data_IF_051719874533
#
_entry.id   IF_051719874533
#
_cell.length_a   1.000
_cell.length_b   1.000
_cell.length_c   1.000
_cell.angle_alpha   90.00
_cell.angle_beta   90.00
_cell.angle_gamma   90.00
#
_symmetry.space_group_name_H-M   'P 1'
#
loop_
_entity.id
_entity.type
_entity.pdbx_description
1 polymer ?
#
# COMPACT_ATOMS: atom_id res chain seq x y z
N UNK A 1 1.23 13.38 -13.88
CA UNK A 1 -0.04 13.67 -13.08
C UNK A 1 -0.50 11.75 -13.52
N UNK A 2 -0.43 11.18 -11.94
CA UNK A 2 -0.79 10.17 -12.28
C UNK A 2 -2.43 9.70 -11.97
N UNK A 3 -2.74 8.83 -11.69
CA UNK A 3 -4.14 7.90 -11.41
C UNK A 3 -3.64 6.97 -10.00
N UNK A 4 -4.23 6.80 -9.15
CA UNK A 4 -3.72 5.85 -8.24
C UNK A 4 -5.10 5.55 -7.41
N UNK A 5 -5.15 4.20 -7.11
CA UNK A 5 -5.73 3.48 -6.57
C UNK A 5 -5.33 2.91 -4.67
N UNK A 6 -5.67 4.01 -3.88
CA UNK A 6 -5.08 3.41 -2.86
C UNK A 6 -5.62 2.68 -1.72
N UNK A 7 -5.56 1.79 -1.22
CA UNK A 7 -6.09 0.77 -0.31
C UNK A 7 -5.60 0.92 1.22
N UNK A 8 -6.67 1.02 2.21
CA UNK A 8 -6.22 2.00 3.76
C UNK A 8 -5.76 0.40 4.61
N UNK A 9 -5.28 0.70 5.30
CA UNK A 9 -4.81 -0.24 6.52
C UNK A 9 -5.48 -1.02 7.34
N UNK A 10 -5.51 -2.17 8.09
CA UNK A 10 -6.42 -2.95 8.98
C UNK A 10 -7.98 -2.12 9.88
N UNK A 11 -6.88 -0.85 10.25
CA UNK A 11 -7.79 -0.17 11.13
C UNK A 11 -9.04 0.97 10.55
N UNK A 12 -8.94 0.37 9.04
CA UNK A 12 -9.74 0.95 8.03
C UNK A 12 -9.75 2.65 7.40
N UNK A 13 -10.80 3.41 6.91
CA UNK A 13 -10.34 4.50 6.71
C UNK A 13 -10.51 5.05 7.58
N UNK A 14 -8.74 5.60 8.51
CA UNK A 14 -9.01 6.80 9.10
C UNK A 14 -8.23 7.96 8.49
N UNK A 15 -8.64 9.00 9.74
CA UNK A 15 -8.61 10.71 9.41
C UNK A 15 -6.91 10.87 8.51
N UNK A 16 -5.86 10.24 9.50
CA UNK A 16 -4.66 10.02 8.81
C UNK A 16 -4.51 9.51 7.15
N UNK A 17 -5.26 8.11 7.14
CA UNK A 17 -4.99 7.73 5.67
C UNK A 17 -5.49 8.40 4.73
N UNK A 18 -6.99 9.18 5.37
CA UNK A 18 -7.36 10.08 4.39
C UNK A 18 -6.77 11.38 4.08
N UNK A 19 -6.27 12.01 5.32
CA UNK A 19 -4.97 13.37 5.00
C UNK A 19 -4.10 12.62 3.62
N UNK A 20 -3.68 11.47 4.04
CA UNK A 20 -2.35 11.22 3.70
C UNK A 20 -2.83 10.91 1.83
N UNK A 21 -4.10 10.79 1.38
CA UNK A 21 -5.24 10.69 0.24
C UNK A 21 -4.84 12.09 -0.19
N UNK A 22 -5.33 12.98 0.50
CA UNK A 22 -5.52 14.11 0.22
C UNK A 22 -4.19 15.22 -0.39
N UNK A 23 -2.91 14.50 0.82
CA UNK A 23 -2.08 15.24 0.12
C UNK A 23 -1.66 14.88 -1.25
N UNK A 24 -1.62 13.75 -1.70
CA UNK A 24 -1.51 13.36 -3.25
C UNK A 24 -2.33 14.06 -4.01
N UNK A 25 -3.70 14.26 -4.01
CA UNK A 25 -4.53 14.91 -4.35
C UNK A 25 -4.17 16.22 -4.88
N UNK A 26 -3.74 16.71 -3.62
CA UNK A 26 -3.29 18.38 -3.64
C UNK A 26 -1.51 18.25 -4.57
N UNK A 27 -1.24 17.35 -4.43
CA UNK A 27 -0.05 16.88 -5.92
C UNK A 27 -0.38 17.31 -7.12
N UNK A 28 -1.29 17.32 -7.38
CA UNK A 28 -1.99 17.00 -8.21
C UNK A 28 -1.99 15.90 -9.13
N UNK A 29 -2.56 14.58 -8.29
CA UNK A 29 -3.04 13.27 -8.68
C UNK A 29 -3.87 13.12 -8.39
N UNK A 30 -4.48 11.78 -9.42
CA UNK A 30 -5.99 11.40 -9.17
C UNK A 30 -6.13 10.62 -8.22
N UNK A 31 -6.75 10.35 -7.10
CA UNK A 31 -6.27 9.13 -5.90
C UNK A 31 -7.77 8.75 -5.65
N UNK A 32 -8.16 7.70 -6.06
CA UNK A 32 -9.61 7.18 -5.44
C UNK A 32 -8.74 5.94 -4.09
N UNK A 33 -9.43 6.22 -3.05
CA UNK A 33 -9.30 5.10 -1.34
C UNK A 33 -10.61 4.32 -1.83
N UNK A 34 -11.08 3.68 -1.95
CA UNK A 34 -12.31 2.73 -1.71
C UNK A 34 -12.10 2.18 -0.15
N UNK A 35 -13.61 2.22 0.19
CA UNK A 35 -13.36 1.67 1.72
C UNK A 35 -14.00 0.29 1.75
N UNK A 36 -12.90 -0.27 2.16
CA UNK A 36 -12.90 -1.93 2.25
C UNK A 36 -13.91 -2.52 2.89
N UNK A 37 -14.03 -1.59 4.31
CA UNK A 37 -14.90 -2.21 5.81
C UNK A 37 -15.83 -1.45 6.09
N UNK A 38 -17.00 -0.77 4.69
CA UNK A 38 -18.28 -0.27 4.98
C UNK A 38 -18.18 0.74 6.08
N UNK A 39 -17.09 2.14 6.44
CA UNK A 39 -17.25 2.59 7.08
C UNK A 39 -17.07 2.42 8.51
N UNK A 40 -16.36 1.43 8.51
CA UNK A 40 -15.79 0.69 10.62
C UNK A 40 -14.38 1.51 9.93
N UNK A 41 -13.95 1.70 11.48
CA UNK A 41 -12.68 2.29 11.46
C UNK A 41 -12.04 1.33 13.04
N UNK A 42 -11.26 1.17 13.69
CA UNK A 42 -10.40 0.85 14.62
C UNK A 42 -9.41 1.65 14.95
N UNK A 43 -9.77 1.84 16.66
CA UNK A 43 -8.22 2.40 17.37
C UNK A 43 -7.49 1.46 17.45
N UNK A 44 -7.55 0.57 17.55
CA UNK A 44 -6.22 -0.61 17.56
C UNK A 44 -5.92 -1.64 16.68
N UNK A 45 -4.79 -1.89 16.28
CA UNK A 45 -4.15 -2.74 15.13
C UNK A 45 -4.99 -3.76 15.31
N UNK A 46 -5.14 -4.49 16.62
CA UNK A 46 -5.33 -5.95 16.51
C UNK A 46 -6.68 -5.85 16.66
N UNK A 47 -7.97 -4.91 16.90
CA UNK A 47 -9.20 -5.44 16.67
C UNK A 47 -9.72 -4.98 14.70
N UNK A 48 -8.76 -3.95 14.62
CA UNK A 48 -8.58 -4.13 13.22
C UNK A 48 -8.09 -5.40 12.21
N UNK A 49 -7.19 -5.95 12.45
CA UNK A 49 -7.11 -7.32 12.51
C UNK A 49 -7.51 -8.53 12.26
N UNK A 50 -8.34 -8.34 13.69
CA UNK A 50 -9.39 -9.86 13.59
C UNK A 50 -10.61 -9.18 12.18
N UNK A 51 -10.82 -7.95 12.58
CA UNK A 51 -12.12 -7.60 11.66
C UNK A 51 -11.60 -8.19 10.23
N UNK A 52 -10.31 -7.86 10.05
CA UNK A 52 -9.98 -8.53 8.68
C UNK A 52 -10.02 -10.05 8.34
N UNK A 53 -9.69 -10.76 9.61
CA UNK A 53 -10.13 -11.74 9.20
C UNK A 53 -11.61 -12.13 9.24
N UNK A 54 -12.10 -11.73 10.00
CA UNK A 54 -13.66 -12.31 10.17
C UNK A 54 -14.56 -11.82 8.53
N UNK A 55 -13.58 -10.52 7.96
CA UNK A 55 -14.11 -10.33 6.49
C UNK A 55 -13.74 -11.37 5.76
N UNK A 56 -12.55 -11.51 6.06
CA UNK A 56 -11.90 -12.24 4.99
C UNK A 56 -10.84 -12.18 4.06
N UNK A 57 -9.19 -12.37 4.05
CA UNK A 57 -8.52 -11.62 3.17
C UNK A 57 -9.00 -11.71 1.47
N UNK A 58 -9.25 -12.97 1.43
CA UNK A 58 -9.78 -13.36 -0.27
C UNK A 58 -11.31 -12.07 -0.86
N UNK A 59 -11.97 -11.97 0.41
CA UNK A 59 -13.44 -10.97 0.54
C UNK A 59 -12.41 -9.33 0.14
N UNK A 60 -11.31 -9.12 0.98
CA UNK A 60 -10.88 -7.65 1.09
C UNK A 60 -10.16 -7.89 -0.57
N UNK A 61 -9.53 -8.21 -0.31
CA UNK A 61 -8.88 -8.72 -2.27
C UNK A 61 -9.90 -8.37 -3.42
N UNK A 62 -10.90 -9.14 -3.28
CA UNK A 62 -12.06 -8.79 -3.93
C UNK A 62 -12.97 -7.55 -4.19
N UNK A 63 -12.89 -6.88 -2.76
CA UNK A 63 -13.82 -5.80 -2.48
C UNK A 63 -12.62 -4.84 -3.28
N UNK A 64 -11.07 -4.89 -3.09
CA UNK A 64 -10.15 -4.14 -3.73
C UNK A 64 -10.44 -4.17 -5.47
N UNK A 65 -10.54 -5.39 -6.04
CA UNK A 65 -10.76 -5.51 -7.66
C UNK A 65 -11.90 -5.17 -7.95
N UNK A 66 -13.23 -5.35 -7.13
CA UNK A 66 -14.33 -4.54 -7.35
C UNK A 66 -14.06 -3.20 -7.78
N UNK A 67 -13.41 -2.24 -6.96
CA UNK A 67 -12.98 -1.02 -6.47
C UNK A 67 -12.06 -0.47 -8.12
N UNK A 68 -11.33 -1.33 -8.50
CA UNK A 68 -10.65 -1.17 -9.85
C UNK A 68 -11.41 -1.56 -11.40
N UNK A 69 -12.79 -1.86 -11.05
CA UNK A 69 -13.57 -2.50 -12.46
C UNK A 69 -13.69 -1.17 -13.26
N UNK A 70 -14.17 -0.13 -12.53
CA UNK A 70 -14.68 0.96 -13.44
C UNK A 70 -13.17 2.06 -13.76
N UNK A 71 -11.93 2.17 -13.32
CA UNK A 71 -10.77 2.51 -13.40
C UNK A 71 -10.05 2.43 -14.71
N UNK A 72 -9.33 2.79 -15.28
CA UNK A 72 -8.53 2.56 -16.28
C UNK A 72 -7.39 1.70 -15.83
N UNK A 73 -7.01 1.05 -16.83
CA UNK A 73 -5.77 -0.25 -16.59
C UNK A 73 -4.50 0.73 -16.35
N UNK A 74 -3.81 1.75 -16.72
CA UNK A 74 -2.80 2.56 -16.81
C UNK A 74 -2.78 3.41 -15.75
N UNK A 75 -2.74 2.74 -14.33
CA UNK A 75 -3.15 3.54 -13.23
C UNK A 75 -2.01 2.63 -12.27
N UNK A 76 -1.57 3.49 -10.88
CA UNK A 76 -0.71 2.98 -9.93
C UNK A 76 -1.26 2.36 -8.36
N UNK A 77 -0.82 1.26 -8.28
CA UNK A 77 -1.66 0.59 -7.32
C UNK A 77 -0.63 0.99 -6.23
N UNK A 78 -1.49 1.20 -4.84
CA UNK A 78 -0.68 1.18 -3.63
C UNK A 78 -1.63 1.25 -2.34
N UNK A 79 -0.74 0.57 -1.56
CA UNK A 79 -1.47 0.03 -0.07
C UNK A 79 -1.03 0.46 1.07
N UNK A 80 -1.65 0.53 2.46
CA UNK A 80 -0.90 0.23 3.74
C UNK A 80 -1.46 -0.71 4.34
N UNK A 81 -0.30 -1.59 4.65
CA UNK A 81 -0.27 -2.65 5.58
C UNK A 81 -1.20 -3.68 5.03
N UNK A 82 -2.42 -3.67 5.53
CA UNK A 82 -3.77 -4.60 5.00
C UNK A 82 -3.81 -3.97 3.00
N UNK A 83 -3.82 -3.12 2.93
CA UNK A 83 -4.26 -2.83 1.95
C UNK A 83 -3.24 -3.25 0.29
N UNK A 84 -1.74 -3.54 1.07
CA UNK A 84 -1.22 -4.27 -0.18
C UNK A 84 -1.64 -5.42 -0.78
N UNK A 85 -2.18 -6.09 0.05
CA UNK A 85 -3.20 -7.38 -0.53
C UNK A 85 -4.35 -7.36 -1.92
N UNK A 86 -4.92 -6.64 -1.68
CA UNK A 86 -5.58 -5.78 -3.07
C UNK A 86 -4.67 -5.12 -4.34
N UNK A 87 -3.70 -4.41 -3.42
CA UNK A 87 -2.94 -3.78 -4.37
C UNK A 87 -2.10 -4.65 -5.19
N UNK A 88 -1.11 -5.33 -4.40
CA UNK A 88 -0.40 -6.08 -5.18
C UNK A 88 -0.91 -7.65 -5.96
N UNK A 89 -2.15 -7.57 -5.64
CA UNK A 89 -2.80 -8.72 -6.53
C UNK A 89 -3.24 -7.79 -7.86
N UNK A 90 -3.88 -6.65 -7.96
CA UNK A 90 -3.92 -6.04 -8.88
C UNK A 90 -2.75 -5.79 -9.39
N UNK A 91 -1.75 -5.15 -9.23
CA UNK A 91 -0.46 -5.21 -9.68
C UNK A 91 0.15 -6.08 -10.59
N UNK A 92 -0.26 -7.60 -9.94
CA UNK A 92 0.49 -8.68 -10.66
C UNK A 92 -0.63 -9.38 -11.71
N UNK A 93 -2.09 -9.13 -11.37
CA UNK A 93 -2.38 -10.00 -12.34
C UNK A 93 -3.91 -9.02 -13.15
N UNK A 94 -3.82 -7.38 -13.07
CA UNK A 94 -4.33 -6.47 -13.96
C UNK A 94 -3.46 -6.03 -14.57
N UNK A 95 -3.28 -6.10 -16.54
CA UNK A 95 -3.52 -6.12 -17.57
C UNK A 95 -2.74 -4.01 -17.41
N UNK A 96 -1.63 -3.70 -17.36
CA UNK A 96 -1.47 -2.20 -17.80
C UNK A 96 -1.58 -1.88 -16.68
N UNK A 97 -0.63 -2.05 -15.43
CA UNK A 97 -0.09 -1.61 -14.34
C UNK A 97 0.68 -0.84 -14.38
N UNK A 98 1.05 0.82 -14.48
CA UNK A 98 1.61 1.51 -14.37
C UNK A 98 2.93 1.76 -13.20
N UNK A 99 2.53 0.94 -11.98
CA UNK A 99 3.26 0.84 -10.85
C UNK A 99 2.60 0.49 -10.05
N UNK A 100 3.37 0.01 -8.20
CA UNK A 100 2.73 -0.27 -7.42
C UNK A 100 3.87 0.28 -5.90
N UNK A 101 3.15 0.90 -4.89
CA UNK A 101 3.56 1.20 -3.84
C UNK A 101 2.63 0.58 -2.62
N UNK A 102 4.11 0.16 -2.17
CA UNK A 102 3.28 -0.60 -0.74
C UNK A 102 4.35 -0.19 0.54
N UNK A 103 3.21 0.30 1.32
CA UNK A 103 3.59 0.79 2.79
C UNK A 103 3.41 0.10 3.73
N UNK A 104 4.10 -0.27 4.91
CA UNK A 104 4.53 -1.07 5.83
C UNK A 104 4.62 -2.77 5.53
N UNK A 105 4.34 -3.21 4.54
CA UNK A 105 4.00 -4.67 4.45
C UNK A 105 4.13 -5.04 2.54
N UNK A 106 4.49 -6.44 2.34
CA UNK A 106 4.43 -6.83 1.42
C UNK A 106 4.46 -8.65 1.14
N UNK A 107 4.00 -9.26 0.07
CA UNK A 107 3.61 -10.43 0.48
C UNK A 107 4.22 -11.69 -0.70
N UNK A 108 5.17 -12.09 -1.00
CA UNK A 108 5.68 -12.80 -1.77
C UNK A 108 4.54 -13.30 -3.53
N UNK A 109 5.26 -12.73 -4.27
CA UNK A 109 4.25 -12.95 -6.02
C UNK A 109 3.76 -14.48 -6.03
N UNK A 110 3.89 -15.54 -5.25
CA UNK A 110 3.18 -16.76 -5.26
C UNK A 110 1.94 -16.69 -4.82
N UNK A 111 1.45 -16.05 -3.92
CA UNK A 111 0.18 -15.26 -3.23
C UNK A 111 -0.59 -15.44 -4.18
N UNK A 112 -0.62 -15.01 -5.30
CA UNK A 112 -1.74 -14.24 -6.55
C UNK A 112 -1.18 -14.98 -7.64
N UNK A 113 -0.66 -16.64 -7.87
CA UNK A 113 -0.52 -17.49 -9.32
C UNK A 113 -0.05 -16.79 -10.00
N UNK A 114 0.67 -15.77 -9.89
CA UNK A 114 1.23 -14.77 -10.97
C UNK A 114 2.66 -14.09 -10.58
N UNK A 115 3.43 -14.29 -11.74
CA UNK A 115 5.17 -13.41 -11.52
C UNK A 115 4.59 -11.93 -11.08
N UNK A 116 5.64 -11.71 -11.07
CA UNK A 116 5.62 -9.93 -11.13
C UNK A 116 5.67 -9.81 -12.54
N UNK A 117 4.71 -8.52 -13.03
CA UNK A 117 4.89 -8.33 -14.58
C UNK A 117 5.86 -7.62 -14.65
N UNK A 118 6.51 -7.62 -16.04
CA UNK A 118 7.66 -7.34 -17.03
C UNK A 118 7.40 -5.51 -16.87
N UNK A 119 8.75 -4.67 -16.52
CA UNK A 119 8.38 -3.35 -16.71
C UNK A 119 7.56 -2.73 -15.70
N UNK A 120 6.76 -3.33 -14.35
CA UNK A 120 5.81 -2.68 -13.58
C UNK A 120 7.07 -2.41 -12.37
N UNK A 121 7.00 -0.93 -12.56
CA UNK A 121 8.18 -0.62 -11.19
C UNK A 121 7.32 -0.99 -10.04
N UNK A 122 8.57 -1.01 -8.69
CA UNK A 122 8.05 -1.47 -7.14
C UNK A 122 8.64 -0.36 -6.53
N UNK A 123 7.73 0.35 -5.24
CA UNK A 123 8.55 0.70 -4.19
C UNK A 123 8.29 -0.32 -3.31
N UNK A 124 8.50 -0.91 -2.24
CA UNK A 124 8.47 -0.69 -0.69
C UNK A 124 8.63 -0.09 0.23
N UNK A 125 8.20 0.13 1.45
CA UNK A 125 8.34 0.84 2.50
C UNK A 125 8.40 0.23 3.88
N UNK A 126 9.17 0.39 4.67
CA UNK A 126 8.99 -0.06 6.13
C UNK A 126 9.69 0.44 6.83
N UNK A 127 9.10 0.38 8.58
CA UNK A 127 10.47 0.43 9.18
C UNK A 127 11.41 -0.65 9.72
N UNK A 128 12.89 -0.72 10.10
CA UNK A 128 13.88 -1.74 9.74
C UNK A 128 13.65 -2.22 11.32
N UNK A 129 12.95 -1.81 12.37
CA UNK A 129 12.42 -2.64 13.18
C UNK A 129 11.38 -2.53 13.88
N UNK A 130 10.28 -2.83 12.54
CA UNK A 130 8.90 -3.38 12.84
C UNK A 130 8.55 -4.61 12.82
N UNK A 131 7.89 -4.88 14.07
CA UNK A 131 7.84 -6.54 14.16
C UNK A 131 6.75 -7.03 13.52
N UNK A 132 5.75 -6.16 13.02
CA UNK A 132 4.63 -6.91 11.77
C UNK A 132 4.85 -7.20 10.77
N UNK A 133 5.93 -6.26 10.33
CA UNK A 133 6.63 -6.32 8.92
C UNK A 133 8.11 -6.93 9.27
N UNK A 134 8.63 -8.13 10.10
CA UNK A 134 9.32 -8.51 10.36
C UNK A 134 9.59 -9.31 9.30
N UNK A 135 8.67 -10.62 8.82
CA UNK A 135 9.08 -11.66 7.99
C UNK A 135 9.10 -10.82 6.14
N UNK A 136 8.11 -9.66 6.74
CA UNK A 136 7.72 -8.64 4.91
C UNK A 136 9.00 -8.20 4.26
N UNK A 137 10.06 -7.73 5.14
CA UNK A 137 11.10 -7.14 5.07
C UNK A 137 11.95 -8.35 3.89
N UNK A 138 11.78 -9.60 4.22
CA UNK A 138 12.75 -10.89 3.69
C UNK A 138 12.04 -10.85 2.57
N UNK A 139 10.78 -11.03 2.39
CA UNK A 139 10.24 -10.68 0.91
C UNK A 139 10.27 -9.42 0.22
N UNK A 140 10.75 -7.94 0.70
CA UNK A 140 10.61 -7.16 0.45
C UNK A 140 12.18 -7.21 -0.20
N UNK A 141 13.31 -7.47 0.08
CA UNK A 141 14.68 -7.76 -0.50
C UNK A 141 14.52 -8.67 -0.97
N UNK A 142 13.58 -9.75 -1.20
CA UNK A 142 13.84 -10.77 -2.48
C UNK A 142 13.16 -9.92 -3.61
N UNK A 143 12.16 -9.18 -3.51
CA UNK A 143 11.26 -8.09 -4.31
C UNK A 143 12.29 -7.74 -5.04
N UNK A 144 13.21 -6.72 -3.79
CA UNK A 144 14.11 -5.36 -4.75
C UNK A 144 15.43 -6.04 -5.32
N UNK A 145 15.50 -7.43 -5.58
CA UNK A 145 16.42 -7.85 -5.89
C UNK A 145 15.86 -8.42 -7.62
N UNK A 146 14.61 -9.21 -7.47
CA UNK A 146 14.21 -9.77 -8.51
C UNK A 146 13.47 -9.01 -9.65
N UNK A 147 12.94 -7.84 -9.28
CA UNK A 147 12.40 -7.00 -9.87
C UNK A 147 13.52 -5.78 -10.53
N UNK A 148 13.26 -5.79 -11.73
CA UNK A 148 14.45 -4.49 -12.25
C UNK A 148 14.44 -2.97 -12.06
N UNK A 149 13.09 -2.31 -11.84
CA UNK A 149 12.80 -1.58 -11.12
C UNK A 149 12.32 -1.41 -9.78
N UNK A 150 12.71 -2.08 -8.58
CA UNK A 150 12.10 -2.57 -7.41
C UNK A 150 13.11 -1.65 -6.72
N UNK A 151 12.48 -0.87 -5.83
CA UNK A 151 13.34 -0.12 -4.80
C UNK A 151 12.67 -0.43 -3.46
N UNK A 152 13.17 -1.03 -2.38
CA UNK A 152 13.60 -0.54 -0.94
C UNK A 152 13.72 0.24 0.02
N UNK A 153 12.90 1.30 0.46
CA UNK A 153 13.17 2.12 1.46
C UNK A 153 12.53 2.13 3.10
N UNK A 154 13.88 1.43 3.77
CA UNK A 154 13.74 1.13 5.24
C UNK A 154 14.19 2.24 6.19
N UNK A 155 13.46 2.60 7.52
CA UNK A 155 13.44 4.02 8.21
C UNK A 155 13.96 3.47 9.09
N UNK A 156 14.59 4.20 10.29
CA UNK A 156 14.82 3.98 11.41
C UNK A 156 13.69 3.82 12.41
N UNK A 157 13.31 2.57 12.81
CA UNK A 157 12.16 2.42 13.85
C UNK A 157 11.34 1.28 13.76
N UNK A 158 10.19 1.56 14.76
CA UNK A 158 9.63 0.27 15.07
C UNK A 158 8.05 0.63 14.73
N UNK A 159 7.68 1.52 14.29
CA UNK A 159 6.30 1.45 14.70
C UNK A 159 5.65 1.61 12.88
N UNK A 160 4.58 0.81 13.02
CA UNK A 160 3.76 -0.38 12.15
C UNK A 160 3.56 0.98 11.00
N UNK A 161 2.26 1.86 11.59
CA UNK A 161 1.55 2.51 10.54
C UNK A 161 2.05 3.75 10.67
N UNK A 162 3.73 4.13 10.65
CA UNK A 162 4.47 5.40 10.39
C UNK A 162 3.64 6.57 9.99
N UNK A 163 2.94 6.25 8.94
CA UNK A 163 2.64 7.51 7.69
C UNK A 163 1.27 7.85 8.17
N UNK A 164 0.55 7.43 8.89
CA UNK A 164 -0.75 7.55 9.70
C UNK A 164 -1.21 8.61 10.37
N UNK A 165 -1.16 10.08 10.16
CA UNK A 165 -1.21 10.87 11.18
C UNK A 165 -1.91 11.02 12.26
N UNK A 166 -3.20 9.94 12.11
CA UNK A 166 -3.99 10.06 13.15
C UNK A 166 -4.23 9.07 13.74
N UNK A 167 -2.78 7.73 14.03
CA UNK A 167 -2.41 6.77 14.98
C UNK A 167 -1.63 7.41 16.05
N UNK A 168 -0.96 6.98 17.00
CA UNK A 168 0.28 7.32 17.93
C UNK A 168 1.30 6.26 17.34
N UNK A 169 1.05 5.48 16.32
CA UNK A 169 2.54 5.40 15.64
C UNK A 169 3.12 6.30 14.91
N UNK A 170 2.23 7.58 14.19
CA UNK A 170 3.13 8.21 13.26
C UNK A 170 4.67 9.19 13.74
N UNK A 171 5.38 8.94 12.64
CA UNK A 171 6.66 9.41 12.95
C UNK A 171 6.82 10.45 12.16
N UNK A 172 6.67 12.51 12.14
CA UNK A 172 6.84 13.11 11.54
C UNK A 172 7.42 12.98 10.41
N UNK A 173 8.76 13.01 10.47
CA UNK A 173 10.42 13.16 9.43
C UNK A 173 10.01 11.62 8.82
N UNK A 174 10.00 10.27 9.02
CA UNK A 174 9.60 9.34 8.41
C UNK A 174 8.48 9.17 7.71
N UNK A 175 7.35 9.65 7.92
CA UNK A 175 6.24 10.09 7.38
C UNK A 175 6.76 10.95 6.10
N UNK A 176 6.89 12.25 6.50
CA UNK A 176 7.54 13.39 5.20
C UNK A 176 8.23 12.56 4.15
N UNK A 177 9.34 11.78 4.20
CA UNK A 177 10.51 11.45 3.71
C UNK A 177 9.64 10.30 2.94
N UNK A 178 8.77 9.33 3.41
CA UNK A 178 8.07 8.72 2.52
C UNK A 178 7.22 9.25 1.40
N UNK A 179 6.47 10.20 1.84
CA UNK A 179 5.53 10.71 1.39
C UNK A 179 6.83 11.56 -0.23
N UNK A 180 7.60 11.93 -0.14
CA UNK A 180 8.73 12.43 -0.69
C UNK A 180 8.95 11.40 -1.70
N UNK A 181 9.15 10.40 -1.42
CA UNK A 181 9.62 9.07 -2.24
C UNK A 181 8.50 8.89 -3.24
N UNK A 182 7.34 8.91 -2.39
CA UNK A 182 6.25 8.41 -3.31
C UNK A 182 5.88 9.32 -4.26
N UNK A 183 6.15 10.77 -3.83
CA UNK A 183 5.60 12.04 -4.80
C UNK A 183 6.91 11.78 -6.26
N UNK A 184 7.78 11.28 -5.82
CA UNK A 184 9.17 11.05 -6.77
C UNK A 184 8.66 9.60 -7.79
N UNK A 185 7.86 8.59 -7.10
CA UNK A 185 7.81 7.39 -8.20
C UNK A 185 6.80 8.18 -8.91
N UNK A 186 5.76 8.51 -8.31
CA UNK A 186 4.01 8.93 -9.23
C UNK A 186 4.44 10.39 -10.05
N UNK A 187 5.82 10.55 -9.62
CA UNK A 187 5.55 11.91 -11.20
C UNK A 187 7.01 11.16 -11.96
N UNK A 188 7.53 10.10 -12.01
CA UNK A 188 8.61 9.09 -13.01
C UNK A 188 7.71 8.42 -13.26
N UNK A 189 6.83 7.60 -13.18
CA UNK A 189 6.12 6.45 -13.43
C UNK A 189 4.53 6.20 -13.95
N UNK A 190 3.86 6.89 -13.26
CA UNK A 190 2.44 7.56 -13.29
C UNK A 190 1.66 8.18 -14.27
#
# INVERSE_FOLDING_TARGET
>A
MATVLLFHHAQGQTDGFLAFADELRAAGHTVHAPDLYEGRTFQDLNEGVAHAEQVGFGEIIRRGSAAAAELPAGIVYAGFSLGVLPAQSLAQTRPGAKGAIFLHACVPTSEFDSPWPTGVPLEVHAMDADEWSEEDRVVAESLAREIDDAELFLYPGSSHLFADSSLDDYDESAAQLLKERVLAFLHRWG
#
